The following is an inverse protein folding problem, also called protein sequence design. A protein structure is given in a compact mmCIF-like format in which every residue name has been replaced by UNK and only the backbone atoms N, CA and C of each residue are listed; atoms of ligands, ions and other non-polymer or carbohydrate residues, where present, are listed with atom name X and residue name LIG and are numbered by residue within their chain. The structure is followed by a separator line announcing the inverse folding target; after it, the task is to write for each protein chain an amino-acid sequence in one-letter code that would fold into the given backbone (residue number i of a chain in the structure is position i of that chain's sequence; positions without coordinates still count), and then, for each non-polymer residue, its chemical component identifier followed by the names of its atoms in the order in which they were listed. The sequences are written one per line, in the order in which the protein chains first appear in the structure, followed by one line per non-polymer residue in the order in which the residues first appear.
data_IF_937660258012
#
_entry.id   IF_937660258012
#
_cell.length_a   1.000
_cell.length_b   1.000
_cell.length_c   1.000
_cell.angle_alpha   90.00
_cell.angle_beta   90.00
_cell.angle_gamma   90.00
#
_symmetry.space_group_name_H-M   'P 1'
#
loop_
_entity.id
_entity.type
_entity.pdbx_description
1 polymer ?
#
# COMPACT_ATOMS: atom_id res chain seq x y z
N UNK A 1 2.06 5.50 21.97
CA UNK A 1 2.68 4.44 22.22
C UNK A 1 2.12 3.70 20.41
N UNK A 2 2.70 3.70 19.59
CA UNK A 2 2.30 3.51 18.23
C UNK A 2 1.59 2.38 17.76
N UNK A 3 0.56 2.25 17.21
CA UNK A 3 -0.25 1.04 16.61
C UNK A 3 0.49 0.03 15.81
N UNK A 4 1.81 0.59 15.49
CA UNK A 4 2.20 0.22 14.26
C UNK A 4 3.34 -1.27 15.40
N UNK A 5 4.46 -0.31 16.22
CA UNK A 5 4.69 -1.48 17.10
C UNK A 5 3.91 -2.40 17.91
N UNK A 6 2.56 -1.87 18.08
CA UNK A 6 2.17 -2.90 19.11
C UNK A 6 1.41 -3.92 18.14
N UNK A 7 0.88 -3.49 16.73
CA UNK A 7 0.86 -4.46 15.88
C UNK A 7 1.79 -5.36 15.72
N UNK A 8 3.30 -5.00 15.48
CA UNK A 8 4.50 -6.15 15.50
C UNK A 8 4.98 -6.54 16.63
N UNK A 9 4.67 -6.07 17.92
CA UNK A 9 4.65 -6.75 19.36
C UNK A 9 3.42 -8.53 19.42
N UNK A 10 2.28 -7.42 19.10
CA UNK A 10 1.21 -8.61 18.63
C UNK A 10 1.03 -9.82 17.66
N UNK A 11 2.23 -9.18 16.34
CA UNK A 11 2.06 -10.77 15.70
C UNK A 11 3.48 -11.27 15.64
N UNK A 12 4.39 -10.91 16.73
CA UNK A 12 5.58 -11.25 17.01
C UNK A 12 5.09 -12.45 18.18
N UNK A 13 4.32 -11.72 19.37
CA UNK A 13 3.48 -12.97 20.28
C UNK A 13 2.64 -13.90 19.90
N UNK A 14 1.71 -13.78 18.46
CA UNK A 14 0.97 -14.46 17.99
C UNK A 14 1.59 -15.67 17.15
N UNK A 15 2.92 -15.07 16.25
CA UNK A 15 3.60 -15.83 15.79
C UNK A 15 4.53 -17.41 16.33
N UNK A 16 4.91 -17.54 17.96
CA UNK A 16 5.32 -17.91 18.72
C UNK A 16 6.34 -18.03 18.20
N UNK A 17 7.41 -19.08 18.88
CA UNK A 17 8.84 -19.12 18.37
C UNK A 17 9.06 -20.19 16.76
N UNK A 18 7.82 -20.80 16.35
CA UNK A 18 7.66 -21.67 15.42
C UNK A 18 7.01 -21.05 14.22
N UNK A 19 6.40 -19.93 13.90
CA UNK A 19 5.77 -19.26 12.57
C UNK A 19 7.29 -18.31 12.03
N UNK A 20 8.57 -17.97 12.22
CA UNK A 20 9.51 -17.07 11.98
C UNK A 20 9.18 -17.96 10.22
N UNK A 21 8.84 -17.51 9.40
CA UNK A 21 9.29 -17.91 7.98
C UNK A 21 10.53 -17.60 7.35
N UNK A 22 11.28 -19.20 7.25
CA UNK A 22 12.67 -19.53 7.57
C UNK A 22 13.18 -18.65 6.22
N UNK A 23 12.93 -18.65 5.12
CA UNK A 23 13.26 -18.17 3.98
C UNK A 23 12.94 -16.82 3.48
N UNK A 24 12.14 -15.56 4.30
CA UNK A 24 11.89 -14.46 4.10
C UNK A 24 13.47 -13.93 5.15
N UNK A 25 14.01 -14.35 6.11
CA UNK A 25 15.04 -13.91 6.88
C UNK A 25 15.81 -13.54 5.76
N UNK A 26 16.54 -13.94 5.05
CA UNK A 26 17.81 -13.30 4.22
C UNK A 26 17.64 -12.32 3.06
N UNK A 27 16.29 -11.90 2.98
CA UNK A 27 15.57 -10.66 2.00
C UNK A 27 15.76 -10.11 2.30
N UNK A 28 16.06 -8.69 1.21
CA UNK A 28 16.53 -7.39 1.50
C UNK A 28 15.75 -6.59 2.32
N UNK A 29 15.86 -6.37 2.88
CA UNK A 29 15.36 -5.20 3.90
C UNK A 29 14.24 -5.92 5.05
N UNK A 30 14.30 -7.12 4.88
CA UNK A 30 13.80 -8.21 6.25
C UNK A 30 14.02 -8.66 7.20
N UNK A 31 15.28 -8.88 6.81
CA UNK A 31 16.03 -9.34 7.90
C UNK A 31 15.75 -8.73 9.63
N UNK A 32 16.10 -7.27 9.31
CA UNK A 32 15.70 -6.53 11.09
C UNK A 32 14.70 -5.39 10.33
N UNK A 33 13.96 -5.17 11.56
CA UNK A 33 13.25 -3.87 11.36
C UNK A 33 14.09 -2.24 11.68
N UNK A 34 15.44 -3.01 11.96
CA UNK A 34 15.91 -1.66 11.56
C UNK A 34 16.21 -0.39 10.38
N UNK A 35 16.64 -1.41 9.21
CA UNK A 35 16.48 -0.65 7.90
C UNK A 35 15.45 -0.06 7.58
N UNK A 36 14.35 -0.79 7.76
CA UNK A 36 13.10 -0.15 7.44
C UNK A 36 12.69 1.33 8.68
N UNK A 37 13.12 1.01 9.77
CA UNK A 37 12.95 2.22 10.84
C UNK A 37 13.86 3.40 10.17
N UNK A 38 15.20 3.01 9.68
CA UNK A 38 15.96 3.95 9.25
C UNK A 38 15.11 4.68 7.99
N UNK A 39 14.81 4.00 7.64
CA UNK A 39 14.16 4.58 5.83
C UNK A 39 12.85 5.38 6.58
N UNK A 40 12.30 4.89 7.46
CA UNK A 40 10.56 5.70 8.34
C UNK A 40 11.65 7.45 8.86
N UNK A 41 12.40 7.02 9.64
CA UNK A 41 13.04 8.61 10.23
C UNK A 41 13.01 9.62 9.06
N UNK A 42 14.13 8.73 8.42
CA UNK A 42 14.75 9.53 7.12
C UNK A 42 13.30 10.57 6.21
N UNK A 43 12.14 9.29 6.15
CA UNK A 43 11.33 9.70 5.53
C UNK A 43 10.48 10.95 6.41
N UNK A 44 10.33 10.91 7.72
CA UNK A 44 10.18 12.01 8.08
C UNK A 44 10.73 13.35 8.75
N UNK A 45 12.48 12.67 8.27
CA UNK A 45 13.17 14.03 8.30
C UNK A 45 12.76 14.53 7.16
N UNK A 46 12.39 14.40 5.59
CA UNK A 46 12.17 15.24 4.55
C UNK A 46 10.92 15.56 4.42
N UNK A 47 9.71 15.37 5.24
CA UNK A 47 8.60 15.69 5.32
C UNK A 47 8.50 16.95 6.27
N UNK A 48 9.44 17.28 7.08
CA UNK A 48 10.07 18.10 8.06
C UNK A 48 10.66 18.82 7.36
N UNK A 49 11.49 18.45 7.27
CA UNK A 49 13.04 19.77 6.90
C UNK A 49 12.62 19.99 5.31
N UNK A 50 12.32 19.04 4.56
CA UNK A 50 12.55 19.43 3.46
C UNK A 50 11.43 20.92 2.40
N UNK A 51 9.82 20.57 3.00
CA UNK A 51 9.01 22.05 2.27
C UNK A 51 9.89 23.71 3.28
N UNK A 52 10.70 23.45 4.27
CA UNK A 52 11.60 24.47 4.69
C UNK A 52 12.48 24.81 4.17
N UNK A 53 13.31 23.57 3.09
CA UNK A 53 14.36 23.88 2.50
C UNK A 53 14.24 24.12 1.39
N UNK A 54 12.93 24.07 1.10
CA UNK A 54 12.35 23.93 -0.49
C UNK A 54 11.58 25.64 -0.55
N UNK A 55 11.51 26.38 0.50
CA UNK A 55 10.39 27.75 0.88
C UNK A 55 10.98 28.63 -0.06
N UNK A 56 12.40 29.20 0.02
CA UNK A 56 13.66 29.86 -0.91
C UNK A 56 14.19 29.03 -1.82
N UNK A 57 13.57 28.03 -2.85
CA UNK A 57 14.39 27.54 -3.69
C UNK A 57 12.98 27.32 -5.10
N UNK A 58 13.49 27.84 -6.11
CA UNK A 58 12.30 27.15 -6.96
C UNK A 58 11.74 25.95 -7.31
N UNK A 59 10.56 25.49 -7.47
CA UNK A 59 9.99 23.79 -7.70
C UNK A 59 11.14 23.77 -8.87
N UNK A 60 11.31 22.11 -8.61
CA UNK A 60 12.30 21.38 -9.49
C UNK A 60 11.39 20.76 -10.87
N UNK A 61 11.90 21.32 -11.84
CA UNK A 61 11.50 20.44 -13.12
C UNK A 61 11.49 18.97 -12.69
N UNK A 62 11.32 18.06 -12.40
CA UNK A 62 11.22 16.48 -12.46
C UNK A 62 10.22 15.89 -13.33
N UNK A 63 9.99 16.59 -14.55
CA UNK A 63 8.58 15.98 -15.27
C UNK A 63 8.70 14.79 -16.22
N UNK A 64 9.83 14.42 -16.42
CA UNK A 64 10.62 13.85 -17.19
C UNK A 64 10.80 12.31 -16.24
N UNK A 65 11.42 12.64 -14.79
CA UNK A 65 11.61 11.71 -14.23
C UNK A 65 9.99 11.31 -13.30
N UNK A 66 9.25 12.65 -13.19
CA UNK A 66 8.14 11.53 -12.97
C UNK A 66 7.54 10.48 -13.59
N UNK A 67 7.76 11.13 -15.21
CA UNK A 67 7.09 10.16 -16.37
C UNK A 67 7.52 8.44 -16.24
N UNK A 68 8.88 8.61 -15.98
CA UNK A 68 9.92 7.16 -15.84
C UNK A 68 9.44 6.58 -15.04
N UNK A 69 8.78 7.25 -13.79
CA UNK A 69 9.05 6.56 -12.43
C UNK A 69 7.25 6.08 -12.51
N UNK A 70 6.49 6.61 -12.76
CA UNK A 70 5.11 6.46 -12.70
C UNK A 70 4.67 5.15 -14.01
N UNK A 71 5.20 5.13 -15.10
CA UNK A 71 5.22 4.20 -15.76
C UNK A 71 6.17 2.73 -15.02
N UNK A 72 7.24 3.55 -14.44
CA UNK A 72 7.55 1.72 -13.83
C UNK A 72 7.17 1.19 -12.94
N UNK A 73 6.60 2.24 -11.86
CA UNK A 73 5.59 1.94 -10.91
C UNK A 73 4.00 1.30 -11.60
N UNK A 74 3.76 1.61 -13.06
CA UNK A 74 2.91 0.66 -13.47
C UNK A 74 3.04 -0.86 -13.58
N UNK A 75 4.61 -0.56 -14.58
CA UNK A 75 5.09 -2.13 -15.08
C UNK A 75 5.08 -2.76 -13.54
N UNK A 76 5.18 -2.55 -12.42
CA UNK A 76 5.47 -3.43 -11.38
C UNK A 76 4.65 -3.86 -10.50
N UNK A 77 3.22 -2.78 -10.63
CA UNK A 77 2.18 -3.34 -10.33
C UNK A 77 0.98 -4.36 -11.10
N UNK A 78 1.07 -4.34 -12.34
CA UNK A 78 0.91 -5.42 -13.47
C UNK A 78 1.98 -6.11 -13.00
N UNK A 79 3.10 -6.48 -12.71
CA UNK A 79 4.07 -7.35 -12.37
C UNK A 79 3.05 -8.00 -10.50
N UNK A 80 2.97 -7.41 -10.17
CA UNK A 80 3.08 -7.99 -8.68
C UNK A 80 1.07 -8.42 -9.05
N UNK A 81 0.72 -7.92 -10.09
CA UNK A 81 -1.09 -7.88 -10.32
C UNK A 81 -1.00 -9.54 -11.06
N UNK A 82 0.01 -9.51 -11.75
CA UNK A 82 0.16 -10.98 -12.63
C UNK A 82 0.87 -12.71 -11.77
N UNK A 83 2.07 -11.60 -10.97
CA UNK A 83 2.31 -12.70 -10.01
C UNK A 83 1.26 -13.34 -8.88
N UNK A 84 0.60 -12.27 -8.29
CA UNK A 84 -0.56 -12.90 -7.43
C UNK A 84 -1.34 -13.28 -7.75
N UNK A 85 -1.85 -13.37 -9.31
CA UNK A 85 -2.67 -14.01 -9.77
C UNK A 85 -2.49 -15.45 -10.50
N UNK A 86 -1.44 -15.29 -10.84
CA UNK A 86 -1.11 -16.71 -11.54
C UNK A 86 -0.18 -17.53 -9.94
N UNK A 87 0.20 -17.09 -9.40
CA UNK A 87 0.83 -18.20 -7.85
C UNK A 87 -0.71 -18.29 -6.92
N UNK A 88 -1.73 -17.70 -6.97
CA UNK A 88 -3.09 -17.87 -6.09
C UNK A 88 -3.82 -19.02 -7.35
N UNK A 89 -3.68 -18.82 -8.53
CA UNK A 89 -4.49 -20.04 -9.09
C UNK A 89 -3.46 -21.28 -9.74
N UNK A 90 -2.55 -21.29 -9.61
CA UNK A 90 -1.62 -22.25 -9.82
C UNK A 90 -1.41 -23.29 -8.80
N UNK A 91 -1.49 -22.36 -7.09
CA UNK A 91 -1.89 -23.13 -6.02
C UNK A 91 -3.68 -23.29 -5.53
N UNK A 92 -4.04 -23.08 -6.22
CA UNK A 92 -5.65 -23.52 -6.37
C UNK A 92 -6.43 -22.81 -4.96
N UNK A 93 -5.78 -21.31 -4.44
CA UNK A 93 -6.08 -20.56 -3.77
C UNK A 93 -7.85 -20.41 -3.47
N UNK A 94 -8.11 -20.97 -1.84
CA UNK A 94 -9.90 -20.45 -1.46
C UNK A 94 -9.70 -18.99 -1.81
N UNK A 95 -10.87 -17.63 -2.55
CA UNK A 95 -11.19 -16.49 -1.93
C UNK A 95 -11.75 -16.52 -0.47
N UNK A 96 -12.30 -17.38 0.18
CA UNK A 96 -12.93 -16.95 1.12
C UNK A 96 -11.94 -17.42 2.59
N UNK A 97 -11.31 -18.60 2.63
CA UNK A 97 -10.30 -19.19 3.62
C UNK A 97 -9.30 -19.81 2.80
N UNK A 98 -8.07 -18.88 3.21
CA UNK A 98 -6.55 -19.39 2.50
C UNK A 98 -5.66 -19.12 3.69
N UNK A 99 -4.85 -20.40 4.56
CA UNK A 99 -4.18 -20.41 5.24
C UNK A 99 -2.68 -20.15 4.50
N UNK A 100 -1.51 -19.73 5.55
CA UNK A 100 -0.64 -19.23 4.86
C UNK A 100 0.41 -20.90 4.46
N UNK A 101 1.23 -21.43 3.90
CA UNK A 101 2.11 -22.58 3.29
C UNK A 101 3.49 -21.97 3.64
N UNK A 102 3.92 -22.61 4.97
CA UNK A 102 5.10 -22.47 4.99
C UNK A 102 5.56 -23.47 4.99
N UNK A 103 5.89 -24.26 4.30
CA UNK A 103 6.25 -25.37 3.24
C UNK A 103 7.43 -24.89 2.27
N UNK A 104 8.61 -25.59 1.66
CA UNK A 104 9.63 -25.13 0.70
C UNK A 104 8.58 -26.04 -0.53
N UNK A 105 7.85 -25.78 -0.66
CA UNK A 105 7.02 -26.18 -1.92
C UNK A 105 7.46 -24.67 -2.56
N UNK A 106 7.66 -24.59 -4.09
CA UNK A 106 7.75 -23.54 -4.94
C UNK A 106 6.33 -22.47 -5.25
N UNK A 107 5.45 -22.74 -5.15
CA UNK A 107 4.55 -22.60 -5.75
C UNK A 107 3.81 -21.20 -4.09
N UNK A 108 4.38 -21.80 -2.90
CA UNK A 108 4.48 -20.89 -1.85
C UNK A 108 5.68 -19.98 -1.56
N UNK A 109 7.06 -20.46 -1.88
CA UNK A 109 7.57 -19.47 -2.15
C UNK A 109 7.03 -18.24 -2.99
N UNK A 110 7.31 -18.77 -4.48
CA UNK A 110 6.52 -17.62 -5.28
C UNK A 110 5.30 -16.84 -4.62
N UNK A 111 4.62 -17.33 -3.79
CA UNK A 111 3.47 -16.82 -3.10
C UNK A 111 4.44 -15.35 -2.31
N UNK A 112 5.34 -15.98 -1.42
CA UNK A 112 6.01 -15.38 -0.43
C UNK A 112 6.87 -13.91 -1.31
N UNK A 113 7.78 -14.48 -2.42
CA UNK A 113 8.77 -13.90 -3.23
C UNK A 113 7.85 -12.17 -3.88
N UNK A 114 6.11 -12.94 -4.29
CA UNK A 114 5.30 -11.54 -4.40
C UNK A 114 4.69 -10.81 -3.98
N UNK A 115 4.75 -11.50 -2.27
CA UNK A 115 4.66 -10.46 -0.95
C UNK A 115 5.63 -9.32 -0.65
N UNK A 116 6.82 -10.05 -1.03
CA UNK A 116 7.88 -9.43 -0.69
C UNK A 116 7.87 -8.18 -1.89
N UNK A 117 7.93 -8.83 -3.07
CA UNK A 117 7.79 -7.50 -4.05
C UNK A 117 6.67 -5.96 -3.92
N UNK A 118 5.77 -6.60 -3.45
CA UNK A 118 4.30 -5.84 -2.84
C UNK A 118 5.47 -4.88 -1.44
N UNK A 119 5.51 -5.75 -0.59
CA UNK A 119 6.42 -4.53 0.59
C UNK A 119 7.35 -3.92 -0.13
N UNK A 120 8.17 -4.14 -1.29
CA UNK A 120 9.48 -3.12 -1.37
C UNK A 120 8.82 -1.66 -2.25
N UNK A 121 7.66 -2.57 -3.50
CA UNK A 121 7.24 -1.22 -3.29
C UNK A 121 6.37 -0.24 -2.71
N UNK A 122 5.58 -0.78 -1.43
CA UNK A 122 5.43 0.68 -0.75
C UNK A 122 6.65 0.99 0.04
N UNK A 123 7.60 0.90 -0.20
CA UNK A 123 9.16 2.05 0.35
C UNK A 123 9.64 2.79 -1.00
N UNK A 124 9.54 1.86 -2.42
CA UNK A 124 9.99 2.51 -3.53
C UNK A 124 8.76 4.14 -3.68
N UNK A 125 7.54 3.91 -3.08
CA UNK A 125 6.41 4.71 -3.01
C UNK A 125 6.38 5.89 -2.09
N UNK A 126 7.29 5.71 -1.11
CA UNK A 126 7.61 6.79 -0.38
C UNK A 126 8.17 7.91 -1.23
N UNK A 127 8.83 7.52 -2.46
CA UNK A 127 9.30 8.76 -3.09
C UNK A 127 8.44 9.23 -3.88
N UNK A 128 6.98 9.30 -3.92
CA UNK A 128 5.77 9.87 -3.80
C UNK A 128 6.16 11.44 -3.42
N UNK A 129 6.24 11.07 -1.91
CA UNK A 129 5.99 12.27 -1.13
C UNK A 129 7.65 13.29 -1.34
N UNK A 130 8.26 12.67 -1.56
CA UNK A 130 9.64 13.55 -1.85
C UNK A 130 9.61 14.13 -3.02
N UNK A 131 8.87 13.51 -4.24
CA UNK A 131 8.57 14.47 -5.50
C UNK A 131 7.56 15.79 -5.22
N UNK A 132 6.33 15.31 -4.10
CA UNK A 132 5.53 16.56 -4.02
C UNK A 132 6.35 17.66 -2.97
N UNK A 133 7.06 17.12 -2.43
CA UNK A 133 7.85 18.68 -1.30
C UNK A 133 9.03 18.78 -2.63
N UNK A 134 9.53 18.16 -3.49
CA UNK A 134 10.63 19.27 -4.34
C UNK A 134 10.01 19.88 -5.67
N UNK A 135 9.15 19.38 -5.67
CA UNK A 135 8.16 20.28 -6.60
C UNK A 135 6.73 21.47 -5.89
N UNK A 136 7.08 21.61 -4.51
CA UNK A 136 6.39 22.61 -3.88
C UNK A 136 4.97 22.28 -3.94
N UNK A 137 4.32 21.41 -4.22
CA UNK A 137 3.09 20.80 -4.09
C UNK A 137 2.22 20.33 -2.67
N UNK A 138 3.02 20.77 -1.69
CA UNK A 138 2.51 21.19 -0.51
C UNK A 138 0.70 20.72 0.09
N UNK A 139 0.12 20.90 -1.30
CA UNK A 139 -1.50 20.63 -1.22
C UNK A 139 -1.32 19.11 -1.27
N UNK A 140 -0.72 18.48 -1.61
CA UNK A 140 -0.74 16.88 -2.17
C UNK A 140 0.15 16.09 -0.57
N UNK A 141 1.09 16.70 -0.03
CA UNK A 141 1.28 16.69 1.16
C UNK A 141 0.41 16.25 2.56
N UNK A 142 -0.78 15.37 2.45
CA UNK A 142 -1.83 15.71 3.53
C UNK A 142 -1.55 14.54 4.39
N UNK A 143 -2.60 14.90 5.63
CA UNK A 143 -2.55 14.28 6.88
C UNK A 143 -2.84 12.58 6.08
N UNK A 144 -3.87 12.28 5.15
CA UNK A 144 -4.13 11.02 4.80
C UNK A 144 -2.90 10.55 4.07
N UNK A 145 -2.48 10.94 3.48
CA UNK A 145 -0.66 10.99 2.42
C UNK A 145 -0.12 9.97 3.25
N UNK A 146 0.48 11.11 4.22
CA UNK A 146 1.50 10.49 5.43
C UNK A 146 1.64 9.59 6.02
N UNK A 147 0.32 9.42 6.88
CA UNK A 147 -0.42 8.36 7.39
C UNK A 147 -0.05 7.33 6.87
N UNK A 148 -0.93 6.88 5.46
CA UNK A 148 -0.81 5.95 4.67
C UNK A 148 0.34 5.55 4.38
N UNK A 149 1.63 6.13 3.89
CA UNK A 149 2.63 5.81 3.56
C UNK A 149 3.49 5.79 4.35
N UNK A 150 3.26 6.30 5.99
CA UNK A 150 4.25 6.00 7.02
C UNK A 150 3.89 4.75 7.66
N UNK A 151 2.49 4.31 7.77
CA UNK A 151 2.36 3.18 8.23
C UNK A 151 2.09 1.35 7.19
N UNK A 152 1.91 2.13 6.17
CA UNK A 152 2.07 0.95 5.12
C UNK A 152 3.60 0.06 5.36
N UNK A 153 4.39 0.69 5.27
CA UNK A 153 5.97 0.48 5.31
C UNK A 153 5.98 -0.76 6.46
N UNK A 154 5.50 -0.10 7.71
CA UNK A 154 5.37 -1.15 8.86
C UNK A 154 4.94 -2.62 8.74
N UNK A 155 2.96 -2.15 8.60
CA UNK A 155 2.01 -3.53 8.43
C UNK A 155 3.03 -4.28 7.08
N UNK A 156 3.07 -3.92 6.08
CA UNK A 156 3.86 -5.31 5.12
C UNK A 156 4.90 -6.01 5.36
N UNK A 157 5.82 -5.00 5.95
CA UNK A 157 7.31 -5.66 6.41
C UNK A 157 6.59 -6.66 7.76
N UNK A 158 5.91 -6.67 8.23
CA UNK A 158 5.79 -7.62 9.63
C UNK A 158 4.96 -8.38 8.60
N UNK A 159 3.73 -8.24 7.46
CA UNK A 159 3.44 -9.13 6.87
C UNK A 159 4.29 -9.85 5.99
N UNK A 160 5.71 -9.65 5.44
CA UNK A 160 6.14 -10.21 4.87
C UNK A 160 7.01 -11.34 5.89
N UNK A 161 7.16 -10.46 6.84
CA UNK A 161 8.32 -11.19 8.02
C UNK A 161 7.64 -12.44 8.85
N UNK A 162 6.08 -12.43 9.09
CA UNK A 162 5.64 -13.70 10.10
C UNK A 162 4.34 -14.36 9.06
N UNK A 163 3.47 -14.17 7.99
CA UNK A 163 2.42 -13.85 7.45
C UNK A 163 2.26 -13.97 5.81
N UNK A 164 3.58 -14.44 5.02
CA UNK A 164 3.82 -14.28 4.33
C UNK A 164 3.13 -14.91 2.99
N UNK A 165 1.61 -14.76 2.81
CA UNK A 165 1.09 -15.60 2.05
C UNK A 165 -0.59 -15.80 2.60
N UNK A 166 -1.08 -16.79 2.03
CA UNK A 166 -2.45 -16.60 2.77
C UNK A 166 -3.42 -15.77 2.38
N UNK A 167 -4.21 -15.10 3.27
CA UNK A 167 -5.23 -14.17 2.81
C UNK A 167 -4.83 -13.05 2.23
N UNK A 168 -3.34 -12.84 2.94
CA UNK A 168 -2.70 -11.38 2.56
C UNK A 168 -2.72 -11.16 0.77
N UNK A 169 -2.64 -12.36 0.26
CA UNK A 169 -2.66 -12.27 -1.32
C UNK A 169 -3.80 -11.66 -2.02
N UNK A 170 -4.93 -11.52 -1.39
CA UNK A 170 -6.45 -10.93 -2.29
C UNK A 170 -6.14 -9.10 -2.04
N UNK A 171 -5.37 -9.13 -0.71
CA UNK A 171 -5.21 -7.28 -0.34
C UNK A 171 -4.17 -6.93 -1.26
N UNK A 172 -3.02 -7.68 -1.33
CA UNK A 172 -2.07 -7.58 -2.50
C UNK A 172 -2.75 -7.33 -3.59
N UNK A 173 -3.16 -8.03 -4.45
CA UNK A 173 -3.91 -8.53 -5.81
C UNK A 173 -4.88 -6.98 -5.89
N UNK A 174 -5.62 -6.53 -5.27
CA UNK A 174 -6.56 -5.93 -5.50
C UNK A 174 -6.21 -4.73 -5.49
N UNK A 175 -4.80 -4.43 -4.22
CA UNK A 175 -3.92 -2.98 -4.32
C UNK A 175 -3.26 -3.00 -5.86
N UNK A 176 -2.61 -4.29 -5.98
CA UNK A 176 -2.01 -3.73 -7.07
C UNK A 176 -2.57 -3.18 -8.46
N UNK A 177 -4.03 -3.65 -8.55
CA UNK A 177 -4.60 -3.79 -9.54
C UNK A 177 -5.48 -2.08 -9.29
N UNK A 178 -5.76 -1.51 -8.58
CA UNK A 178 -5.75 -0.46 -8.28
C UNK A 178 -4.66 0.65 -8.63
N UNK A 179 -3.22 -0.03 -8.41
CA UNK A 179 -1.84 0.86 -8.21
C UNK A 179 -1.63 0.75 -9.42
N UNK A 180 -1.97 0.12 -10.97
CA UNK A 180 -1.84 0.04 -12.42
C UNK A 180 -2.44 1.32 -12.64
N UNK A 181 -4.11 1.18 -12.22
CA UNK A 181 -5.00 2.25 -12.52
C UNK A 181 -4.73 3.87 -12.19
N UNK A 182 -3.97 4.02 -10.37
CA UNK A 182 -3.58 5.22 -10.40
C UNK A 182 -2.66 6.02 -10.66
N UNK A 183 -1.12 4.63 -10.42
CA UNK A 183 0.33 5.20 -11.21
C UNK A 183 -0.30 5.61 -12.64
N UNK A 184 -0.98 4.86 -13.36
CA UNK A 184 -1.15 5.35 -14.96
C UNK A 184 -1.49 6.78 -14.78
N UNK A 185 -2.60 7.13 -14.06
CA UNK A 185 -3.28 8.79 -13.93
C UNK A 185 -2.46 9.46 -13.98
N UNK A 186 -1.35 9.46 -13.04
CA UNK A 186 -0.49 9.99 -12.47
C UNK A 186 0.82 10.57 -13.13
N UNK A 187 0.78 9.17 -14.49
CA UNK A 187 1.96 8.84 -15.59
C UNK A 187 1.20 9.94 -16.76
N UNK A 188 -0.22 9.92 -16.58
CA UNK A 188 -0.46 10.82 -17.64
C UNK A 188 -0.85 12.00 -17.61
N UNK A 189 -0.76 12.63 -16.34
CA UNK A 189 -0.36 13.60 -15.71
C UNK A 189 0.67 14.33 -15.32
N UNK A 190 1.42 13.67 -15.25
CA UNK A 190 2.93 14.06 -15.57
C UNK A 190 3.08 14.65 -16.99
N UNK A 191 2.68 14.02 -17.84
CA UNK A 191 2.70 14.30 -19.75
C UNK A 191 1.90 15.85 -19.70
N UNK A 192 1.63 16.68 -19.09
CA UNK A 192 1.40 18.17 -18.88
C UNK A 192 -0.10 18.57 -19.16
N UNK A 193 -0.15 19.94 -18.63
CA UNK A 193 -1.20 20.46 -18.57
C UNK A 193 -2.67 19.96 -20.06
N UNK A 194 -2.21 19.79 -21.47
CA UNK A 194 -2.92 19.36 -22.57
C UNK A 194 -3.73 18.03 -22.24
N UNK A 195 -2.68 17.21 -20.98
CA UNK A 195 -3.58 15.67 -21.14
C UNK A 195 -4.36 16.21 -19.86
N UNK A 196 -4.72 17.11 -18.98
CA UNK A 196 -5.82 17.77 -18.07
C UNK A 196 -7.02 17.37 -18.34
N UNK A 197 -7.51 17.86 -20.21
CA UNK A 197 -8.52 17.59 -20.39
C UNK A 197 -8.84 16.53 -20.22
N UNK A 198 -8.46 15.17 -21.05
CA UNK A 198 -8.73 13.78 -20.90
C UNK A 198 -8.61 13.12 -19.43
N UNK A 199 -8.31 13.57 -18.05
CA UNK A 199 -8.26 12.85 -16.88
C UNK A 199 -9.80 13.40 -16.02
N UNK A 200 -10.72 13.33 -16.48
CA UNK A 200 -12.20 13.79 -16.42
C UNK A 200 -12.42 12.73 -15.02
N UNK A 201 -12.06 11.68 -15.09
CA UNK A 201 -12.06 10.17 -14.65
C UNK A 201 -11.69 10.66 -13.32
N UNK A 202 -10.39 11.40 -12.60
CA UNK A 202 -9.87 11.33 -11.30
C UNK A 202 -10.88 10.94 -10.10
N UNK A 203 -12.30 11.46 -10.13
CA UNK A 203 -13.47 10.91 -9.46
C UNK A 203 -13.50 9.33 -8.99
N UNK A 204 -13.29 9.04 -10.21
CA UNK A 204 -13.99 7.62 -10.50
C UNK A 204 -12.54 6.67 -10.11
N UNK A 205 -11.35 7.00 -9.51
CA UNK A 205 -9.88 6.76 -9.10
C UNK A 205 -10.34 6.63 -7.92
N UNK A 206 -10.92 7.77 -7.15
CA UNK A 206 -10.91 7.67 -5.57
C UNK A 206 -11.72 6.88 -5.33
N UNK A 207 -13.09 6.70 -6.24
CA UNK A 207 -14.04 6.09 -5.92
C UNK A 207 -13.68 4.31 -5.97
N UNK A 208 -12.62 4.03 -6.72
CA UNK A 208 -11.98 2.56 -7.19
C UNK A 208 -11.15 2.25 -5.75
N UNK A 209 -10.52 3.22 -5.52
CA UNK A 209 -9.58 3.09 -4.24
C UNK A 209 -10.65 2.46 -2.65
N UNK A 210 -11.94 3.73 -2.50
CA UNK A 210 -13.05 3.33 -1.77
C UNK A 210 -13.48 2.15 -1.91
N UNK A 211 -13.74 1.64 -3.23
CA UNK A 211 -14.52 0.02 -2.76
C UNK A 211 -13.25 -0.98 -2.61
N UNK A 212 -11.90 -1.09 -3.13
CA UNK A 212 -10.76 -1.53 -2.32
C UNK A 212 -11.64 -1.81 -0.83
N UNK A 213 -11.11 -0.82 -0.29
CA UNK A 213 -11.24 -0.89 1.05
C UNK A 213 -12.55 -1.36 1.52
N UNK A 214 -13.36 -1.39 0.93
CA UNK A 214 -14.92 -2.11 1.34
C UNK A 214 -14.47 -3.53 0.95
N UNK A 215 -14.11 -3.91 -0.24
CA UNK A 215 -14.14 -5.04 -0.52
C UNK A 215 -13.19 -5.85 0.93
N UNK A 216 -12.28 -5.34 0.95
CA UNK A 216 -10.60 -5.37 1.65
C UNK A 216 -11.96 -5.63 3.37
N UNK A 217 -12.23 -4.74 3.74
CA UNK A 217 -13.42 -4.94 4.99
C UNK A 217 -14.04 -5.74 5.51
N UNK A 218 -14.74 -6.19 4.40
CA UNK A 218 -15.82 -7.31 4.03
C UNK A 218 -14.93 -9.04 4.17
N UNK A 219 -13.75 -8.78 3.36
CA UNK A 219 -13.23 -10.06 3.27
C UNK A 219 -12.27 -10.30 4.39
N UNK A 220 -12.01 -9.29 5.36
CA UNK A 220 -11.08 -9.74 6.29
C UNK A 220 -12.39 -9.94 8.00
N UNK A 221 -13.48 -9.02 7.70
CA UNK A 221 -14.02 -9.13 8.56
C UNK A 221 -14.75 -10.66 8.69
N UNK A 222 -15.37 -10.93 7.69
CA UNK A 222 -15.34 -12.48 7.03
C UNK A 222 -14.43 -13.59 7.43
N UNK A 223 -13.48 -13.51 7.51
CA UNK A 223 -12.11 -14.25 7.98
C UNK A 223 -11.89 -14.45 9.43
N UNK A 224 -12.43 -13.09 10.04
CA UNK A 224 -12.33 -13.18 12.08
C UNK A 224 -13.33 -13.79 12.65
N UNK A 225 -14.68 -14.40 11.12
CA UNK A 225 -15.42 -15.01 11.75
C UNK A 225 -15.60 -16.31 11.56
N UNK A 226 -14.82 -16.84 10.33
CA UNK A 226 -14.51 -18.51 9.75
C UNK A 226 -13.74 -18.64 10.55
N UNK A 227 -13.79 -19.95 10.92
CA UNK A 227 -12.49 -21.06 11.46
C UNK A 227 -11.59 -21.38 9.95
N UNK A 228 -10.77 -20.47 9.97
CA UNK A 228 -9.67 -20.25 8.99
C UNK A 228 -8.12 -20.87 9.71
N UNK A 229 -7.46 -21.46 9.45
CA UNK A 229 -5.98 -21.25 9.83
C UNK A 229 -5.35 -20.05 9.67
N UNK A 230 -5.92 -19.20 9.82
CA UNK A 230 -4.95 -17.67 9.56
C UNK A 230 -5.34 -17.21 10.53
N UNK A 231 -4.01 -15.97 11.09
CA UNK A 231 -3.90 -15.20 12.32
C UNK A 231 -4.72 -14.27 12.53
N UNK A 232 -5.85 -14.02 13.79
CA UNK A 232 -6.72 -13.62 13.66
C UNK A 232 -6.62 -11.81 13.83
N UNK A 233 -5.29 -11.65 15.02
CA UNK A 233 -4.30 -10.99 15.23
C UNK A 233 -4.33 -9.66 13.48
N UNK A 234 -3.62 -10.60 13.02
CA UNK A 234 -3.81 -9.98 11.54
C UNK A 234 -4.91 -9.32 10.85
N UNK A 235 -6.13 -10.23 11.40
CA UNK A 235 -7.56 -9.86 10.30
C UNK A 235 -7.87 -8.24 11.12
N UNK A 236 -7.65 -8.33 12.20
CA UNK A 236 -8.13 -7.57 13.30
C UNK A 236 -7.29 -5.48 13.09
N UNK A 237 -5.98 -6.18 13.10
CA UNK A 237 -5.06 -4.95 12.65
C UNK A 237 -5.44 -4.67 11.09
N UNK A 238 -5.60 -5.57 10.37
CA UNK A 238 -6.21 -5.26 8.32
C UNK A 238 -7.34 -4.53 8.69
N UNK A 239 -8.44 -5.33 9.72
CA UNK A 239 -9.66 -4.23 9.41
C UNK A 239 -9.47 -2.91 10.19
N UNK A 240 -9.17 -2.40 11.52
CA UNK A 240 -9.50 -1.70 12.01
C UNK A 240 -8.22 -0.80 11.14
N UNK A 241 -6.93 -0.80 10.08
CA UNK A 241 -6.66 0.15 9.37
C UNK A 241 -7.04 0.05 8.41
N UNK A 242 -7.91 -0.80 8.02
CA UNK A 242 -8.65 -0.20 6.49
C UNK A 242 -10.03 0.56 7.01
N UNK A 243 -10.84 0.29 7.67
CA UNK A 243 -11.53 1.23 8.42
C UNK A 243 -11.10 2.90 8.57
N UNK A 244 -10.04 3.03 9.27
CA UNK A 244 -9.04 4.49 9.23
C UNK A 244 -9.06 4.67 8.04
N UNK A 245 -8.64 4.15 7.05
CA UNK A 245 -8.27 4.34 5.66
C UNK A 245 -10.02 4.91 4.90
N UNK A 246 -10.64 4.14 5.25
CA UNK A 246 -12.24 4.41 4.50
C UNK A 246 -12.77 5.57 4.80
N UNK A 247 -12.21 6.03 6.46
CA UNK A 247 -13.32 7.16 6.88
C UNK A 247 -12.53 8.63 6.27
N UNK A 248 -10.79 8.62 6.05
CA UNK A 248 -10.07 9.07 6.07
C UNK A 248 -10.23 9.82 4.22
N UNK A 249 -9.83 8.58 3.24
CA UNK A 249 -11.09 8.61 2.08
C UNK A 249 -12.07 9.40 1.74
N UNK A 250 -13.10 8.93 2.84
CA UNK A 250 -14.47 9.38 2.63
C UNK A 250 -14.59 10.57 2.63
N UNK A 251 -13.50 11.56 4.04
CA UNK A 251 -13.48 12.84 4.28
C UNK A 251 -12.97 13.29 3.05
N UNK A 252 -11.84 13.07 2.64
CA UNK A 252 -10.89 13.17 1.06
C UNK A 252 -12.12 13.86 0.17
N UNK A 253 -12.91 12.70 -0.50
CA UNK A 253 -13.97 12.52 -1.45
C UNK A 253 -14.99 13.68 -1.15
N UNK A 254 -15.50 13.68 0.34
CA UNK A 254 -16.90 15.07 0.50
C UNK A 254 -15.78 16.28 0.38
N UNK A 255 -14.80 16.34 0.92
CA UNK A 255 -14.13 18.01 0.79
C UNK A 255 -13.64 18.41 -1.11
N UNK A 256 -13.64 17.16 -1.59
CA UNK A 256 -12.69 17.70 -2.83
C UNK A 256 -14.05 17.36 -4.42
N UNK A 257 -15.01 16.92 -3.60
CA UNK A 257 -16.19 16.77 -4.54
C UNK A 257 -17.46 17.10 -4.15
N UNK A 258 -17.27 18.32 -4.01
CA UNK A 258 -18.94 18.61 -3.47
C UNK A 258 -19.83 18.24 -3.97
N UNK A 259 -21.08 17.87 -4.25
CA UNK A 259 -22.26 17.58 -5.25
C UNK A 259 -22.61 19.09 -4.97
N UNK A 260 -22.57 19.33 -6.13
CA UNK A 260 -23.25 20.94 -6.52
C UNK A 260 -25.28 20.55 -5.78
N UNK A 261 -25.23 21.09 -4.88
CA UNK A 261 -26.74 21.74 -4.49
C UNK A 261 -27.29 22.28 -5.55
N UNK A 262 -28.55 20.91 -6.64
CA UNK A 262 -29.34 21.83 -7.36
C UNK A 262 -30.25 22.65 -6.57
N UNK A 263 -29.93 24.33 -7.51
CA UNK A 263 -30.47 25.23 -6.98
C UNK A 263 -32.17 24.87 -7.27
N UNK A 264 -33.72 24.99 -6.29
CA UNK A 264 -34.66 24.40 -6.48
C UNK A 264 -34.80 25.76 -6.83
N UNK A 265 -34.93 26.14 -8.64
CA UNK A 265 -35.87 27.18 -8.71
C UNK A 265 -37.20 27.20 -8.72
#
# INVERSE_FOLDING_TARGET
MDVNLFACSLWASDAGTDFFSPWTDGWLLVYSPVPITCIFMWYLVIIWAGPKQMANRQPVNLRPVLIVYNFAMVCLSAYMFYEFTASSWLARYSLLCQPVDYSNNPLALRMARVCWWFYFSKVLELSDTIFFVLRKKNSQLTFLHVYHHATMIFNWWAGVKYVAGGQSFLIGLINSLVHIVMYLYYGLAALGPHMNKYLWWKRYLTSLQLLQFLIVSMHTTYNLFADCDFPDSMNAVVLAYSLSLIVLFSNFYYQSYPTKKTKST
#
